data_IF_691638975022
#
_entry.id   IF_691638975022
#
_cell.length_a   1.000
_cell.length_b   1.000
_cell.length_c   1.000
_cell.angle_alpha   90.00
_cell.angle_beta   90.00
_cell.angle_gamma   90.00
#
_symmetry.space_group_name_H-M   'P 1'
#
loop_
_entity.id
_entity.type
_entity.pdbx_description
1 polymer ?
#
# COMPACT_ATOMS: atom_id res chain seq x y z
N UNK A 1 8.20 23.35 24.23
CA UNK A 1 7.86 22.74 24.23
C UNK A 1 7.37 22.34 23.56
N UNK A 2 7.84 21.91 23.78
CA UNK A 2 7.35 21.00 23.48
C UNK A 2 7.24 20.26 23.04
N UNK A 3 7.39 20.16 23.56
CA UNK A 3 6.74 19.38 22.74
C UNK A 3 6.37 18.67 22.73
N UNK A 4 6.32 18.59 22.54
CA UNK A 4 5.97 17.77 22.54
C UNK A 4 5.67 17.10 21.43
N UNK A 5 5.87 17.48 21.85
CA UNK A 5 5.60 16.86 20.83
C UNK A 5 5.29 15.80 20.24
N UNK A 6 4.95 16.04 20.21
CA UNK A 6 5.45 15.07 19.98
C UNK A 6 5.30 14.72 19.57
N UNK A 7 4.98 14.69 19.35
CA UNK A 7 5.71 13.46 18.77
C UNK A 7 5.12 12.69 18.41
N UNK A 8 4.77 12.91 18.52
CA UNK A 8 4.78 12.58 17.80
C UNK A 8 4.65 11.87 17.07
N UNK A 9 3.76 11.65 16.83
CA UNK A 9 3.14 10.65 16.43
C UNK A 9 3.70 10.79 15.35
N UNK A 10 4.33 9.16 14.72
CA UNK A 10 4.23 9.28 13.92
C UNK A 10 3.54 8.16 12.93
N UNK A 11 2.82 8.02 13.13
CA UNK A 11 1.29 6.97 12.30
C UNK A 11 1.99 6.58 11.11
N UNK A 12 2.34 5.87 10.24
CA UNK A 12 2.89 5.57 8.94
C UNK A 12 1.30 5.44 8.39
N UNK A 13 1.77 5.87 7.07
CA UNK A 13 0.45 6.25 6.47
C UNK A 13 0.20 5.05 5.38
N UNK A 14 -0.84 4.33 4.69
CA UNK A 14 -0.80 3.39 3.66
C UNK A 14 -2.00 4.00 2.84
N UNK A 15 -1.85 3.80 1.64
CA UNK A 15 -2.66 4.40 0.40
C UNK A 15 -3.12 2.87 0.00
N UNK A 16 -4.39 2.85 0.00
CA UNK A 16 -5.12 1.91 -0.76
C UNK A 16 -5.61 2.23 -2.03
N UNK A 17 -5.03 1.59 -3.35
CA UNK A 17 -5.90 2.06 -4.69
C UNK A 17 -6.33 1.13 -4.87
N UNK A 18 -8.12 0.65 -4.88
CA UNK A 18 -8.74 -0.76 -5.31
C UNK A 18 -10.39 -0.11 -5.08
N UNK A 19 -10.96 -0.32 -6.28
CA UNK A 19 -11.94 0.15 -6.55
C UNK A 19 -13.55 -0.74 -5.91
N UNK A 20 -13.14 -1.77 -4.92
CA UNK A 20 -13.67 -2.17 -3.48
C UNK A 20 -13.69 -1.92 -2.67
N UNK A 21 -13.84 -1.55 -1.54
CA UNK A 21 -13.87 -0.94 -0.12
C UNK A 21 -13.48 -2.26 0.64
N UNK A 22 -13.64 -3.55 0.22
CA UNK A 22 -13.26 -4.49 1.18
C UNK A 22 -11.16 -4.52 1.85
N UNK A 23 -10.83 -4.61 0.94
CA UNK A 23 -9.63 -4.60 1.66
C UNK A 23 -9.18 -3.48 2.78
N UNK A 24 -9.46 -1.89 2.75
CA UNK A 24 -9.67 -1.31 3.55
C UNK A 24 -10.00 -1.74 4.97
N UNK A 25 -11.38 -2.68 4.87
CA UNK A 25 -12.00 -2.70 5.86
C UNK A 25 -11.45 -3.89 6.34
N UNK A 26 -10.70 -4.94 6.02
CA UNK A 26 -9.49 -6.45 6.28
C UNK A 26 -8.68 -5.16 7.38
N UNK A 27 -7.80 -4.93 6.65
CA UNK A 27 -6.61 -3.93 7.29
C UNK A 27 -6.98 -3.27 8.47
N UNK A 28 -7.83 -2.45 7.89
CA UNK A 28 -8.33 -1.94 9.70
C UNK A 28 -8.10 -2.48 10.62
N UNK A 29 -8.69 -4.16 10.51
CA UNK A 29 -9.15 -4.57 11.68
C UNK A 29 -7.63 -5.53 12.02
N UNK A 30 -7.37 -5.85 10.70
CA UNK A 30 -5.39 -6.51 11.17
C UNK A 30 -4.58 -5.26 11.82
N UNK A 31 -4.36 -4.26 11.31
CA UNK A 31 -3.43 -3.25 11.96
C UNK A 31 -4.03 -2.81 13.00
N UNK A 32 -4.98 -2.72 13.43
CA UNK A 32 -5.63 -1.99 14.69
C UNK A 32 -4.33 -1.71 15.58
N UNK A 33 -3.35 -2.70 16.20
CA UNK A 33 -2.60 -2.78 17.22
C UNK A 33 -0.88 -2.08 16.85
N UNK A 34 -1.44 -1.74 15.32
CA UNK A 34 0.07 -0.91 14.82
C UNK A 34 -0.55 0.89 14.93
N UNK A 35 0.41 1.30 14.86
CA UNK A 35 0.54 2.60 14.28
C UNK A 35 0.28 2.87 13.02
N UNK A 36 -0.65 2.92 12.60
CA UNK A 36 -0.82 2.93 10.91
C UNK A 36 -2.51 3.67 10.77
N UNK A 37 -2.29 4.70 9.79
CA UNK A 37 -3.06 5.66 9.04
C UNK A 37 -3.62 4.65 7.69
N UNK A 38 -4.77 4.33 7.22
CA UNK A 38 -5.09 3.81 6.50
C UNK A 38 -5.93 5.08 6.03
N UNK A 39 -5.87 4.81 4.06
CA UNK A 39 -6.79 5.83 3.68
C UNK A 39 -6.71 4.99 2.30
N UNK A 40 -7.94 5.28 1.21
CA UNK A 40 -8.73 4.37 0.27
C UNK A 40 -8.94 4.93 -0.95
N UNK A 41 -8.22 5.32 -1.71
CA UNK A 41 -9.06 6.00 -3.06
C UNK A 41 -9.42 4.71 -4.22
N UNK A 42 -10.32 4.88 -4.97
CA UNK A 42 -11.15 3.79 -5.78
C UNK A 42 -10.40 3.66 -7.21
N UNK A 43 -9.40 5.05 -7.66
CA UNK A 43 -9.06 4.58 -8.70
C UNK A 43 -7.94 5.68 -8.84
N UNK A 44 -7.21 5.35 -10.26
CA UNK A 44 -6.17 6.40 -10.16
C UNK A 44 -6.01 8.08 -10.23
N UNK A 45 -7.03 8.34 -10.79
CA UNK A 45 -7.40 10.09 -10.42
C UNK A 45 -7.31 10.19 -8.85
N UNK A 46 -7.85 9.82 -8.59
CA UNK A 46 -7.80 9.82 -7.05
C UNK A 46 -6.81 9.60 -6.25
N UNK A 47 -5.71 8.41 -6.50
CA UNK A 47 -4.52 8.65 -6.24
C UNK A 47 -3.59 9.50 -6.39
N UNK A 48 -3.77 10.04 -7.25
CA UNK A 48 -3.18 11.12 -8.11
C UNK A 48 -3.42 12.59 -7.01
N UNK A 49 -4.71 12.40 -6.64
CA UNK A 49 -4.68 13.71 -5.58
C UNK A 49 -4.46 13.66 -4.76
N UNK A 50 -4.85 12.41 -3.86
CA UNK A 50 -4.18 12.21 -3.05
C UNK A 50 -2.28 12.43 -2.95
N UNK A 51 -1.74 11.71 -3.46
CA UNK A 51 -0.13 11.89 -3.88
C UNK A 51 0.03 13.34 -3.50
N UNK A 52 -0.64 14.43 -4.24
CA UNK A 52 -0.36 15.49 -4.23
C UNK A 52 -0.41 16.29 -2.95
N UNK A 53 -1.31 15.77 -2.24
CA UNK A 53 -1.51 16.19 -0.15
C UNK A 53 -0.88 15.76 0.15
N UNK A 54 -0.24 14.66 0.13
CA UNK A 54 0.50 13.60 1.58
C UNK A 54 0.67 12.40 0.71
N UNK A 55 2.08 12.41 1.13
CA UNK A 55 3.04 11.16 0.51
C UNK A 55 2.76 9.94 1.67
N UNK A 56 2.04 8.68 0.93
CA UNK A 56 2.45 7.71 2.18
C UNK A 56 4.17 6.60 2.37
N UNK A 57 3.67 6.02 3.11
CA UNK A 57 4.55 5.09 3.81
C UNK A 57 4.59 3.81 2.49
N UNK A 58 3.77 3.59 2.40
CA UNK A 58 3.40 2.48 1.27
C UNK A 58 1.80 2.43 0.87
N UNK A 59 1.99 1.94 -0.60
CA UNK A 59 0.65 1.81 -1.34
C UNK A 59 0.50 0.57 -1.78
N UNK A 60 -0.89 0.29 -1.30
CA UNK A 60 -1.09 -1.15 -1.99
C UNK A 60 -1.99 -1.05 -3.06
N UNK A 61 -1.52 -1.19 -3.87
CA UNK A 61 -2.19 -1.16 -5.68
C UNK A 61 -2.67 -2.13 -6.30
N UNK A 62 -3.98 -1.96 -6.62
CA UNK A 62 -4.71 -2.98 -7.36
C UNK A 62 -4.17 -2.92 -8.73
N UNK A 63 -4.26 -3.99 -9.69
CA UNK A 63 -4.08 -3.83 -11.25
C UNK A 63 -5.04 -2.92 -11.82
N UNK A 64 -6.39 -3.84 -11.71
CA UNK A 64 -7.55 -3.26 -12.97
C UNK A 64 -8.46 -2.19 -11.84
N UNK A 65 -7.96 -0.97 -12.52
CA UNK A 65 -9.27 -0.11 -11.57
C UNK A 65 -9.50 0.49 -12.60
N UNK A 66 -11.16 1.16 -12.75
CA UNK A 66 -11.86 1.75 -13.41
C UNK A 66 -11.70 2.56 -14.77
N UNK A 67 -10.37 3.53 -14.46
CA UNK A 67 -9.46 3.77 -15.04
C UNK A 67 -8.31 3.96 -15.40
N UNK A 68 -7.67 3.02 -15.10
CA UNK A 68 -6.45 2.15 -15.93
C UNK A 68 -5.79 1.24 -15.16
N UNK A 69 -4.85 0.73 -15.56
CA UNK A 69 -4.25 -0.57 -14.75
C UNK A 69 -3.05 -0.25 -13.53
N UNK A 70 -2.87 -0.79 -12.35
CA UNK A 70 -2.22 -0.28 -11.73
C UNK A 70 -0.97 -0.60 -11.97
N UNK A 71 -0.46 -1.37 -12.90
CA UNK A 71 0.97 -1.76 -13.53
C UNK A 71 1.57 -1.01 -14.01
N UNK A 72 0.86 -0.21 -14.84
CA UNK A 72 1.52 1.21 -15.22
C UNK A 72 1.48 1.93 -14.66
N UNK A 73 0.82 2.11 -13.77
CA UNK A 73 1.15 3.42 -12.02
C UNK A 73 2.37 3.49 -11.91
N UNK A 74 3.26 2.33 -11.48
CA UNK A 74 4.35 1.81 -10.66
C UNK A 74 5.42 2.80 -10.71
N UNK A 75 5.56 2.70 -12.32
CA UNK A 75 6.64 3.62 -13.16
C UNK A 75 6.73 5.04 -12.38
N UNK A 76 5.81 5.29 -12.78
CA UNK A 76 5.33 7.25 -12.31
C UNK A 76 5.78 7.40 -10.68
N UNK A 77 4.92 6.63 -9.80
CA UNK A 77 5.05 6.65 -8.61
C UNK A 77 6.72 6.65 -7.89
N UNK A 78 6.99 5.05 -8.52
CA UNK A 78 8.36 5.20 -7.91
C UNK A 78 9.33 6.40 -8.26
N UNK A 79 8.95 6.95 -9.45
CA UNK A 79 9.92 8.01 -10.33
C UNK A 79 9.98 9.15 -9.68
N UNK A 80 8.37 9.66 -9.68
CA UNK A 80 7.93 10.77 -8.66
C UNK A 80 8.44 10.79 -7.34
N UNK A 81 7.86 9.72 -6.06
CA UNK A 81 7.86 9.68 -5.09
C UNK A 81 8.48 8.22 -4.24
N UNK A 82 10.12 8.10 -4.47
CA UNK A 82 11.16 7.47 -4.56
C UNK A 82 10.92 6.33 -3.13
N UNK A 83 10.46 7.37 -2.06
CA UNK A 83 10.93 6.66 -0.97
C UNK A 83 9.12 5.77 -0.66
N UNK A 84 8.43 5.38 -1.05
CA UNK A 84 7.12 4.97 -1.25
C UNK A 84 7.55 3.65 -2.07
N UNK A 85 7.04 2.75 -0.77
CA UNK A 85 7.01 1.52 -1.11
C UNK A 85 5.42 0.64 -1.86
N UNK A 86 5.48 0.05 -3.17
CA UNK A 86 4.45 -0.48 -3.32
C UNK A 86 4.36 -1.69 -3.53
N UNK A 87 2.86 -2.15 -3.14
CA UNK A 87 2.58 -3.96 -3.15
C UNK A 87 1.20 -3.78 -3.83
N UNK A 88 2.23 -4.37 -5.12
CA UNK A 88 1.01 -4.84 -6.20
C UNK A 88 0.23 -5.86 -6.03
N UNK A 89 -1.41 -5.98 -6.14
CA UNK A 89 -1.85 -6.89 -6.08
C UNK A 89 -2.53 -7.05 -7.33
N UNK A 90 -2.61 -8.66 -7.73
CA UNK A 90 -3.42 -9.06 -9.16
C UNK A 90 -4.32 -9.96 -9.11
N UNK A 91 -4.99 -10.75 -9.76
CA UNK A 91 -5.19 -11.98 -10.23
C UNK A 91 -4.36 -12.78 -11.44
N UNK A 92 -4.43 -13.94 -11.36
CA UNK A 92 -3.35 -14.70 -11.95
C UNK A 92 -2.68 -13.92 -13.37
N UNK A 93 -1.38 -13.51 -13.58
CA UNK A 93 -0.93 -13.42 -14.80
C UNK A 93 0.69 -13.33 -14.59
N UNK A 94 1.18 -13.75 -14.60
CA UNK A 94 2.74 -13.88 -14.47
C UNK A 94 3.04 -13.00 -14.84
N UNK A 95 2.91 -12.08 -16.10
CA UNK A 95 3.31 -11.51 -17.14
C UNK A 95 3.07 -10.21 -16.59
N UNK A 96 2.01 -9.44 -15.33
CA UNK A 96 1.78 -8.86 -14.96
C UNK A 96 2.60 -8.15 -13.54
N UNK A 97 3.23 -9.79 -13.08
CA UNK A 97 3.86 -9.97 -11.86
C UNK A 97 5.35 -9.34 -12.04
N UNK A 98 5.83 -9.78 -13.35
CA UNK A 98 7.32 -9.37 -13.78
C UNK A 98 7.44 -8.14 -14.16
N UNK A 99 6.18 -7.53 -15.16
CA UNK A 99 6.22 -5.87 -14.98
C UNK A 99 6.27 -4.92 -14.47
N UNK A 100 5.15 -5.76 -13.17
CA UNK A 100 4.97 -4.57 -11.93
C UNK A 100 6.59 -4.65 -11.50
N UNK A 101 7.39 -5.95 -11.11
CA UNK A 101 8.08 -5.89 -10.50
C UNK A 101 9.46 -4.44 -11.02
N UNK A 102 9.44 -4.88 -12.20
CA UNK A 102 10.77 -4.77 -13.54
C UNK A 102 10.37 -2.80 -13.13
N UNK A 103 9.02 -2.33 -13.22
CA UNK A 103 8.81 -1.05 -12.74
C UNK A 103 8.90 -0.89 -11.52
N UNK A 104 9.46 -1.39 -10.58
CA UNK A 104 10.14 -1.21 -9.05
C UNK A 104 8.95 -1.07 -8.13
N UNK A 105 7.58 -1.81 -8.45
CA UNK A 105 7.28 -2.48 -7.50
C UNK A 105 7.99 -3.32 -6.14
N UNK A 106 7.81 -2.98 -4.89
CA UNK A 106 9.01 -3.77 -4.01
C UNK A 106 8.43 -5.66 -4.00
N UNK A 107 6.72 -5.65 -3.97
CA UNK A 107 6.34 -6.81 -3.71
C UNK A 107 5.28 -6.83 -4.69
N UNK A 108 5.22 -8.23 -5.27
CA UNK A 108 3.80 -7.97 -5.86
C UNK A 108 3.14 -9.84 -4.86
N UNK A 109 1.56 -9.11 -4.49
CA UNK A 109 0.78 -10.42 -4.19
C UNK A 109 -0.40 -10.65 -5.17
N UNK A 110 -0.43 -12.59 -5.39
CA UNK A 110 -1.22 -12.53 -6.29
C UNK A 110 -2.81 -13.17 -5.48
N UNK A 111 -3.97 -12.76 -6.14
CA UNK A 111 -5.09 -12.83 -5.55
C UNK A 111 -5.38 -14.64 -5.74
N UNK A 112 -6.37 -15.20 -5.28
CA UNK A 112 -6.32 -14.79 -3.79
C UNK A 112 -5.03 -14.80 -3.02
N UNK A 113 -4.97 -14.35 -1.60
CA UNK A 113 -3.66 -14.17 -0.77
C UNK A 113 -4.43 -14.23 0.67
N UNK A 114 -3.86 -14.65 1.66
CA UNK A 114 -3.70 -15.29 3.39
C UNK A 114 -3.74 -13.78 3.53
N UNK A 115 -4.80 -13.27 4.96
CA UNK A 115 -4.08 -12.47 6.08
C UNK A 115 -2.64 -12.10 6.34
N UNK A 116 -2.23 -13.23 6.31
CA UNK A 116 -0.63 -13.73 6.99
C UNK A 116 0.09 -12.80 5.96
N UNK A 117 -0.11 -13.35 4.55
CA UNK A 117 0.56 -12.79 3.43
C UNK A 117 0.82 -11.34 3.20
N UNK A 118 -0.24 -10.73 2.89
CA UNK A 118 -0.54 -9.06 3.45
C UNK A 118 -0.01 -8.25 4.21
N UNK A 119 -0.31 -9.24 5.27
CA UNK A 119 0.78 -8.66 6.98
C UNK A 119 1.81 -8.58 6.78
N UNK A 120 2.06 -9.72 6.39
CA UNK A 120 3.91 -9.71 6.24
C UNK A 120 4.86 -8.97 5.30
N UNK A 121 4.19 -8.57 4.75
CA UNK A 121 4.39 -7.77 3.01
C UNK A 121 4.28 -6.45 3.65
N UNK A 122 3.56 -5.77 4.54
CA UNK A 122 3.43 -4.65 4.98
C UNK A 122 4.61 -4.73 6.09
N UNK A 123 4.63 -5.81 6.68
CA UNK A 123 5.34 -5.11 8.11
C UNK A 123 6.71 -5.30 7.68
N UNK A 124 7.19 -5.96 6.90
CA UNK A 124 8.29 -5.94 6.04
C UNK A 124 9.06 -4.64 5.47
N UNK A 125 7.71 -4.37 4.49
CA UNK A 125 8.34 -2.90 3.91
C UNK A 125 8.85 -1.60 4.96
N UNK A 126 7.61 -1.92 6.06
CA UNK A 126 7.32 -0.80 7.01
C UNK A 126 8.17 -0.19 8.05
N UNK A 127 9.25 -1.99 8.26
CA UNK A 127 9.71 -2.17 9.44
C UNK A 127 9.49 -2.36 10.61
N UNK A 128 7.85 -2.60 10.24
CA UNK A 128 7.23 -2.68 11.85
C UNK A 128 7.54 -3.77 12.67
N UNK A 129 7.55 -4.11 13.50
CA UNK A 129 7.33 -5.27 14.65
C UNK A 129 6.39 -6.11 14.26
N UNK A 130 7.26 -7.84 14.82
CA UNK A 130 6.32 -8.64 14.76
C UNK A 130 5.45 -8.60 15.65
N UNK A 131 4.22 -8.50 15.90
CA UNK A 131 3.02 -8.98 16.71
C UNK A 131 3.60 -10.45 17.40
N UNK A 132 3.87 -10.62 18.61
CA UNK A 132 3.46 -12.00 19.33
C UNK A 132 1.88 -12.60 18.94
N UNK A 133 1.76 -13.76 18.45
CA UNK A 133 0.58 -14.47 17.78
C UNK A 133 0.33 -15.32 18.92
N UNK A 134 0.69 -15.70 20.12
CA UNK A 134 0.47 -16.67 20.45
C UNK A 134 -0.49 -16.43 21.22
#
# INVERSE_FOLDING_TARGET
MSKATVETTTAQKILIIEDEGEMCLVLNILLSKDDIELEHVKNLSGAEEHLSKQIPALIILDNKLPDGFGVDYVSYVKKKYPSVKIVMISGFDASVKDVALENGADQFLEKPFTKQEILRSIRSLLNLPEHDQR
#
